data_IF_034539492047
#
_entry.id   IF_034539492047
#
_cell.length_a   1.000
_cell.length_b   1.000
_cell.length_c   1.000
_cell.angle_alpha   90.00
_cell.angle_beta   90.00
_cell.angle_gamma   90.00
#
_symmetry.space_group_name_H-M   'P 1'
#
loop_
_entity.id
_entity.type
_entity.pdbx_description
1 polymer ?
#
# COMPACT_ATOMS: atom_id res chain seq x y z
N UNK A 1 -5.13 26.37 -1.02
CA UNK A 1 -4.08 25.20 -1.22
C UNK A 1 -2.28 25.48 -2.02
N UNK A 2 -1.07 25.78 -1.61
CA UNK A 2 0.00 25.72 -3.00
C UNK A 2 0.16 24.50 -3.88
N UNK A 3 0.16 25.07 -4.99
CA UNK A 3 -0.04 23.67 -6.07
C UNK A 3 1.29 23.45 -6.29
N UNK A 4 1.66 22.42 -6.11
CA UNK A 4 2.97 22.29 -6.55
C UNK A 4 3.35 21.59 -7.89
N UNK A 5 4.40 22.54 -8.61
CA UNK A 5 4.34 21.73 -9.69
C UNK A 5 5.31 20.89 -9.73
N UNK A 6 4.51 19.79 -10.73
CA UNK A 6 5.43 18.33 -11.24
C UNK A 6 5.87 18.48 -12.43
N UNK A 7 7.89 18.14 -12.42
CA UNK A 7 8.19 17.82 -13.60
C UNK A 7 7.38 16.80 -14.47
N UNK A 8 7.17 15.41 -14.18
CA UNK A 8 6.60 14.36 -14.37
C UNK A 8 5.87 13.49 -13.86
N UNK A 9 4.91 13.03 -14.28
CA UNK A 9 4.77 11.48 -13.34
C UNK A 9 5.39 10.50 -14.28
N UNK A 10 6.52 10.15 -13.62
CA UNK A 10 7.47 8.32 -13.49
C UNK A 10 7.08 7.43 -12.92
N UNK A 11 7.42 6.10 -13.40
CA UNK A 11 7.19 4.87 -12.67
C UNK A 11 7.86 5.00 -11.90
N UNK A 12 7.66 3.84 -10.70
CA UNK A 12 8.98 3.89 -9.42
C UNK A 12 10.04 3.18 -10.08
N UNK A 13 9.87 2.40 -11.08
CA UNK A 13 10.93 1.26 -11.02
C UNK A 13 11.79 2.18 -11.97
N UNK A 14 11.89 3.14 -12.81
CA UNK A 14 12.13 3.92 -13.29
C UNK A 14 13.54 4.70 -12.83
N UNK A 15 12.72 5.21 -11.72
CA UNK A 15 13.59 6.12 -10.94
C UNK A 15 14.86 5.46 -10.21
N UNK A 16 15.99 5.06 -11.15
CA UNK A 16 17.33 4.59 -10.80
C UNK A 16 18.20 5.34 -10.10
N UNK A 17 19.29 4.85 -9.73
CA UNK A 17 20.71 5.49 -9.35
C UNK A 17 21.03 6.22 -11.09
N UNK A 18 21.30 5.37 -11.37
CA UNK A 18 21.54 6.45 -13.27
C UNK A 18 20.50 7.28 -13.73
N UNK A 19 19.34 7.39 -13.45
CA UNK A 19 18.13 8.76 -13.31
C UNK A 19 18.61 9.95 -12.44
N UNK A 20 19.49 9.24 -11.28
CA UNK A 20 19.22 10.21 -10.18
C UNK A 20 20.66 10.70 -10.21
N UNK A 21 21.38 10.20 -11.26
CA UNK A 21 23.03 10.67 -11.47
C UNK A 21 22.51 11.43 -13.00
N UNK A 22 21.83 11.50 -13.67
CA UNK A 22 22.26 12.06 -15.08
C UNK A 22 20.80 13.31 -14.34
N UNK A 23 19.98 13.77 -13.18
CA UNK A 23 19.82 14.85 -13.15
C UNK A 23 20.84 15.66 -12.17
N UNK A 24 21.63 15.44 -11.34
CA UNK A 24 22.76 16.13 -11.17
C UNK A 24 23.55 17.60 -12.24
N UNK A 25 23.35 17.03 -13.45
CA UNK A 25 23.43 17.69 -14.58
C UNK A 25 22.34 18.95 -14.83
N UNK A 26 21.85 19.39 -14.11
CA UNK A 26 20.78 20.92 -13.65
C UNK A 26 21.47 21.53 -12.53
N UNK A 27 22.46 20.68 -11.86
CA UNK A 27 22.93 21.85 -10.71
C UNK A 27 23.53 22.53 -11.50
N UNK A 28 23.96 23.44 -10.79
CA UNK A 28 23.50 23.85 -9.48
C UNK A 28 21.59 24.23 -9.04
N UNK A 29 20.75 23.36 -8.55
CA UNK A 29 20.02 23.79 -8.15
C UNK A 29 19.84 25.14 -7.01
N UNK A 30 18.81 26.12 -7.11
CA UNK A 30 18.79 27.03 -5.94
C UNK A 30 17.03 27.66 -6.23
N UNK A 31 16.81 29.17 -5.90
CA UNK A 31 15.38 29.45 -5.78
C UNK A 31 15.41 30.00 -7.21
N UNK A 32 16.01 30.03 -8.22
CA UNK A 32 15.62 30.42 -9.50
C UNK A 32 15.69 28.80 -10.70
N UNK A 33 16.16 27.95 -9.92
CA UNK A 33 16.10 26.88 -10.85
C UNK A 33 16.05 25.61 -9.49
N UNK A 34 14.68 25.33 -9.26
CA UNK A 34 14.68 24.48 -8.11
C UNK A 34 14.76 23.26 -8.62
N UNK A 35 14.97 22.36 -7.69
CA UNK A 35 15.31 20.91 -7.67
C UNK A 35 13.86 20.14 -8.83
N UNK A 36 14.25 19.30 -9.69
CA UNK A 36 13.35 18.62 -10.53
C UNK A 36 12.20 18.01 -9.32
N UNK A 37 10.49 18.21 -9.13
CA UNK A 37 9.71 17.34 -8.55
C UNK A 37 9.38 16.89 -9.61
N UNK A 38 9.32 14.69 -9.11
CA UNK A 38 8.45 13.89 -10.37
C UNK A 38 7.36 13.44 -8.61
N UNK A 39 6.60 13.14 -9.24
CA UNK A 39 5.07 11.78 -9.03
C UNK A 39 5.45 10.47 -9.61
N UNK A 40 4.92 9.42 -8.36
CA UNK A 40 4.73 8.16 -8.78
C UNK A 40 3.43 8.08 -8.14
N UNK A 41 2.73 7.21 -9.08
CA UNK A 41 1.17 6.95 -8.41
C UNK A 41 1.08 5.20 -8.17
N UNK A 42 0.18 4.59 -7.79
CA UNK A 42 -0.32 3.26 -7.70
C UNK A 42 0.85 2.58 -6.42
N UNK A 43 1.17 3.44 -5.89
CA UNK A 43 2.37 2.68 -4.63
C UNK A 43 2.18 2.17 -3.90
N UNK A 44 2.29 0.80 -3.45
CA UNK A 44 2.05 0.01 -2.24
C UNK A 44 2.71 0.54 -1.03
N UNK A 45 1.79 1.12 0.21
CA UNK A 45 2.77 1.09 1.10
C UNK A 45 3.06 -0.51 1.96
N UNK A 46 4.11 -0.79 1.95
CA UNK A 46 4.72 -2.16 2.73
C UNK A 46 4.79 -1.79 4.29
N UNK A 47 5.59 -0.52 5.10
CA UNK A 47 5.90 -0.30 6.36
C UNK A 47 5.88 1.27 6.04
N UNK A 48 5.47 1.70 7.13
CA UNK A 48 5.29 3.19 7.63
C UNK A 48 5.87 3.37 8.98
N UNK A 49 6.45 4.51 9.40
CA UNK A 49 7.04 4.61 10.95
C UNK A 49 6.96 6.23 11.28
N UNK A 50 6.88 6.47 12.38
CA UNK A 50 7.52 7.76 12.54
C UNK A 50 8.95 7.63 13.36
N UNK A 51 9.65 8.62 12.79
CA UNK A 51 11.25 8.80 13.09
C UNK A 51 11.20 10.35 14.03
N UNK A 52 12.55 10.27 14.37
CA UNK A 52 13.58 11.55 14.88
C UNK A 52 12.68 11.67 16.30
N UNK A 53 13.21 13.17 16.98
CA UNK A 53 12.24 13.73 18.38
C UNK A 53 11.20 14.02 17.94
N UNK A 54 10.21 13.28 18.92
CA UNK A 54 8.69 14.23 19.16
C UNK A 54 8.09 12.93 17.65
N UNK A 55 8.72 12.24 17.07
CA UNK A 55 7.95 11.56 15.69
C UNK A 55 7.80 12.34 14.81
N UNK A 56 8.93 13.81 14.63
CA UNK A 56 8.35 15.08 13.64
C UNK A 56 8.31 14.83 12.01
N UNK A 57 8.98 13.48 11.86
CA UNK A 57 9.29 13.08 10.38
C UNK A 57 8.26 11.20 10.18
N UNK A 58 8.57 11.35 8.91
CA UNK A 58 7.98 10.09 8.51
C UNK A 58 8.61 9.43 7.37
N UNK A 59 8.63 8.06 7.67
CA UNK A 59 9.32 6.98 6.74
C UNK A 59 8.35 5.88 6.41
N UNK A 60 8.02 5.35 5.11
CA UNK A 60 7.26 4.61 4.50
C UNK A 60 8.95 3.85 3.43
N UNK A 61 8.49 2.49 3.49
CA UNK A 61 9.09 1.83 2.62
C UNK A 61 7.54 1.57 1.38
N UNK A 62 7.85 2.10 -0.27
CA UNK A 62 7.23 2.15 -1.35
C UNK A 62 7.67 0.92 -1.78
N UNK A 63 6.69 0.17 -2.61
CA UNK A 63 6.60 -0.89 -3.37
C UNK A 63 5.69 -0.91 -4.79
N UNK A 64 6.14 -1.37 -5.77
CA UNK A 64 5.19 -1.72 -6.51
C UNK A 64 4.77 -3.10 -6.83
N UNK A 65 5.89 -3.79 -6.04
CA UNK A 65 5.64 -5.50 -6.34
C UNK A 65 7.35 -6.05 -6.87
N UNK A 66 8.10 -5.37 -7.57
CA UNK A 66 9.35 -5.39 -7.73
C UNK A 66 10.35 -5.07 -7.57
N UNK A 67 9.84 -3.86 -6.69
CA UNK A 67 10.87 -2.17 -6.60
C UNK A 67 10.46 -1.74 -5.24
N UNK A 68 11.58 -1.71 -4.42
CA UNK A 68 11.39 -1.36 -2.96
C UNK A 68 12.07 -0.22 -2.86
N UNK A 69 11.19 0.91 -2.90
CA UNK A 69 12.06 2.39 -2.22
C UNK A 69 11.87 3.22 -0.89
N UNK A 70 12.73 3.35 -0.23
CA UNK A 70 12.63 3.76 0.93
C UNK A 70 12.41 5.59 0.64
N UNK A 71 10.76 5.85 1.19
CA UNK A 71 10.28 7.38 1.19
C UNK A 71 10.45 7.90 2.72
N UNK A 72 10.62 9.24 2.28
CA UNK A 72 11.38 10.09 3.97
C UNK A 72 10.08 11.59 3.35
N UNK A 73 9.46 11.51 4.47
CA UNK A 73 8.93 13.03 4.89
C UNK A 73 9.27 13.65 5.80
N UNK A 74 10.10 14.55 5.55
CA UNK A 74 10.46 15.23 6.87
C UNK A 74 9.24 16.50 7.14
N UNK A 75 9.36 16.60 8.46
CA UNK A 75 7.94 17.67 8.74
C UNK A 75 6.67 17.33 8.65
N UNK A 76 6.40 16.05 8.51
CA UNK A 76 5.16 15.53 7.76
C UNK A 76 3.91 15.48 8.72
N UNK A 77 4.07 16.41 9.29
CA UNK A 77 2.85 16.91 10.72
C UNK A 77 2.66 15.83 11.67
N UNK A 78 1.41 15.88 12.16
CA UNK A 78 1.13 14.87 13.51
C UNK A 78 0.24 14.29 13.39
N UNK A 79 -0.33 13.71 11.80
CA UNK A 79 -1.45 12.94 11.19
C UNK A 79 -0.56 11.93 10.39
N UNK A 80 -0.33 10.71 10.32
CA UNK A 80 0.45 9.85 9.53
C UNK A 80 -0.19 9.97 7.73
N UNK A 81 0.73 10.50 6.84
CA UNK A 81 0.64 11.07 5.69
C UNK A 81 -0.37 9.72 5.34
N UNK A 82 0.26 8.16 5.73
CA UNK A 82 -0.17 6.99 4.95
C UNK A 82 0.18 5.93 6.05
N UNK A 83 -0.29 4.50 5.84
CA UNK A 83 -0.25 3.30 6.65
C UNK A 83 -0.22 2.06 5.52
N UNK A 84 0.55 0.99 6.12
CA UNK A 84 0.78 -0.07 5.77
C UNK A 84 -0.32 -0.45 5.03
N UNK A 85 -0.63 -0.60 3.68
CA UNK A 85 -1.57 -1.47 3.12
C UNK A 85 -2.40 -0.17 2.17
N UNK A 86 -2.20 1.14 1.93
CA UNK A 86 -2.65 1.83 1.73
C UNK A 86 -1.85 1.76 0.22
N UNK A 87 -2.80 2.28 -0.72
CA UNK A 87 -1.92 2.84 -1.86
C UNK A 87 -2.30 3.94 -2.06
N UNK A 88 -1.05 4.74 -3.09
CA UNK A 88 -0.90 5.84 -2.55
C UNK A 88 0.02 6.93 -4.01
N UNK A 89 -0.40 8.00 -4.25
CA UNK A 89 0.48 8.70 -5.18
C UNK A 89 1.32 9.65 -4.11
N UNK A 90 2.38 9.80 -4.67
CA UNK A 90 3.68 10.35 -3.90
C UNK A 90 4.28 11.30 -4.69
N UNK A 91 4.66 12.30 -4.52
CA UNK A 91 5.17 13.44 -5.36
C UNK A 91 6.54 13.72 -4.33
N UNK A 92 7.63 13.52 -4.92
CA UNK A 92 9.29 13.43 -4.30
C UNK A 92 10.15 14.01 -5.28
N UNK A 93 11.53 14.61 -3.93
CA UNK A 93 12.58 14.50 -5.20
C UNK A 93 13.56 13.11 -4.85
N UNK A 94 14.25 12.47 -5.91
CA UNK A 94 14.85 11.56 -5.63
C UNK A 94 16.30 11.94 -5.60
N UNK A 95 16.72 11.25 -4.30
CA UNK A 95 18.35 11.03 -4.36
C UNK A 95 19.03 9.89 -4.12
N UNK A 96 20.29 9.92 -3.84
CA UNK A 96 21.07 8.79 -3.67
C UNK A 96 21.35 9.02 -2.00
N UNK A 97 20.73 8.05 -1.63
CA UNK A 97 21.38 7.68 -0.26
C UNK A 97 22.67 6.76 0.00
N UNK A 98 23.40 7.53 0.68
CA UNK A 98 24.71 6.22 1.38
C UNK A 98 25.18 5.82 2.19
N UNK A 99 24.16 5.37 3.06
CA UNK A 99 24.45 5.26 4.28
C UNK A 99 24.34 2.96 4.00
N UNK A 100 25.46 2.40 3.79
CA UNK A 100 25.10 0.92 3.74
C UNK A 100 25.25 0.67 2.38
N UNK A 101 25.68 1.39 1.31
CA UNK A 101 25.98 1.42 0.05
C UNK A 101 24.86 2.30 -0.69
N UNK A 102 24.88 2.72 -1.93
CA UNK A 102 23.87 3.51 -2.94
C UNK A 102 22.59 2.95 -2.81
N UNK A 103 21.53 3.95 -2.45
CA UNK A 103 20.23 3.41 -2.58
C UNK A 103 19.87 4.58 -2.92
N UNK A 104 18.48 4.25 -3.73
CA UNK A 104 17.43 5.44 -4.26
C UNK A 104 16.55 5.76 -3.01
N UNK A 105 16.35 7.32 -2.79
CA UNK A 105 15.84 7.49 -1.13
C UNK A 105 14.51 8.70 -2.26
N UNK A 106 13.09 8.50 -1.84
CA UNK A 106 12.43 9.41 -2.10
C UNK A 106 12.37 10.57 -1.02
N UNK A 107 12.66 11.90 -1.37
CA UNK A 107 11.98 13.18 -0.36
C UNK A 107 10.87 13.33 -0.51
N UNK A 108 9.75 12.59 0.23
CA UNK A 108 8.70 13.01 0.31
C UNK A 108 8.35 14.62 -0.16
N UNK A 109 7.39 15.78 -0.56
CA UNK A 109 6.68 16.37 -0.22
C UNK A 109 5.37 16.32 -0.40
N UNK A 110 4.40 15.53 -0.77
CA UNK A 110 2.99 15.42 -0.82
C UNK A 110 2.83 13.85 -0.91
N UNK A 111 2.14 13.95 -0.04
CA UNK A 111 1.15 11.87 -0.27
C UNK A 111 -0.09 12.22 -0.86
N UNK A 112 -0.20 11.83 -1.18
CA UNK A 112 -2.40 11.14 -1.62
C UNK A 112 -2.78 10.33 -1.87
N UNK A 113 -3.82 9.84 -1.22
CA UNK A 113 -4.27 8.50 -1.68
C UNK A 113 -5.02 8.57 -2.72
N UNK A 114 -4.88 7.41 -3.63
CA UNK A 114 -5.15 7.19 -4.94
C UNK A 114 -7.12 6.88 -4.72
N UNK A 115 -7.11 7.59 -6.01
CA UNK A 115 -9.08 6.76 -5.56
C UNK A 115 -9.60 5.28 -5.94
N UNK A 116 -7.98 4.58 -6.20
CA UNK A 116 -7.85 3.13 -6.11
C UNK A 116 -8.00 2.49 -4.99
N UNK A 117 -7.43 3.39 -3.86
CA UNK A 117 -7.25 2.87 -2.69
C UNK A 117 -8.30 2.54 -1.76
N UNK A 118 -9.87 2.67 -2.56
CA UNK A 118 -10.48 1.89 -1.25
C UNK A 118 -11.30 0.83 -1.80
N UNK A 119 -10.77 0.17 -2.61
CA UNK A 119 -11.54 -1.15 -3.35
C UNK A 119 -10.12 -2.08 -3.63
N UNK A 120 -9.12 -1.90 -4.32
CA UNK A 120 -8.12 -2.43 -4.81
C UNK A 120 -7.58 -4.16 -3.88
N UNK A 121 -8.16 -4.90 -4.47
CA UNK A 121 -7.27 -6.32 -3.95
C UNK A 121 -6.40 -6.76 -5.32
N UNK A 122 -5.15 -6.26 -4.35
CA UNK A 122 -3.91 -6.62 -4.75
C UNK A 122 -3.54 -8.61 -4.47
N UNK A 123 -2.67 -9.04 -5.06
CA UNK A 123 -2.06 -10.41 -4.59
C UNK A 123 -1.53 -9.81 -3.40
N UNK A 124 -0.72 -9.17 -2.75
CA UNK A 124 0.15 -8.86 -1.88
C UNK A 124 -0.80 -8.99 -0.52
N UNK A 125 -2.10 -7.93 -0.92
CA UNK A 125 -2.99 -7.38 0.06
C UNK A 125 -3.65 -8.64 0.54
N UNK A 126 -4.96 -9.76 -0.92
CA UNK A 126 -4.91 -11.45 -0.49
C UNK A 126 -4.24 -11.71 0.29
N UNK A 127 -2.92 -12.15 -0.09
CA UNK A 127 -2.10 -12.84 1.62
C UNK A 127 -2.07 -12.31 2.39
N UNK A 128 -1.51 -11.02 2.51
CA UNK A 128 -2.15 -10.39 4.18
C UNK A 128 -3.42 -10.78 4.73
N UNK A 129 -4.70 -10.79 4.06
CA UNK A 129 -6.11 -11.17 4.10
C UNK A 129 -6.01 -12.82 4.25
N UNK A 130 -5.49 -13.13 3.76
CA UNK A 130 -5.40 -14.70 4.30
C UNK A 130 -4.63 -15.23 5.08
N UNK A 131 -3.52 -14.62 5.28
CA UNK A 131 -3.07 -14.97 6.71
C UNK A 131 -3.63 -14.51 8.04
N UNK A 132 -3.90 -13.30 7.71
CA UNK A 132 -5.29 -12.97 9.06
C UNK A 132 -6.00 -13.56 9.14
N UNK A 133 -7.13 -14.16 7.83
CA UNK A 133 -8.38 -14.91 8.22
C UNK A 133 -7.92 -17.11 8.60
N UNK A 134 -6.51 -16.69 8.35
CA UNK A 134 -6.24 -18.17 9.31
C UNK A 134 -5.71 -17.96 10.24
N UNK A 135 -5.27 -16.74 10.93
CA UNK A 135 -5.04 -16.63 12.74
C UNK A 135 -6.27 -16.42 13.00
N UNK A 136 -7.11 -16.32 12.81
CA UNK A 136 -8.83 -15.32 13.45
C UNK A 136 -9.61 -16.71 13.66
N UNK A 137 -9.77 -17.40 12.18
CA UNK A 137 -10.59 -18.44 11.69
C UNK A 137 -9.86 -19.88 12.13
N UNK A 138 -8.84 -19.93 12.81
CA UNK A 138 -8.02 -21.28 13.22
C UNK A 138 -8.66 -22.78 14.10
N UNK A 139 -9.75 -21.60 14.98
CA UNK A 139 -10.02 -22.28 16.46
C UNK A 139 -11.73 -22.57 16.14
N UNK A 140 -12.37 -21.42 15.70
CA UNK A 140 -13.66 -21.02 15.66
C UNK A 140 -13.89 -20.35 14.25
N UNK A 141 -15.16 -20.56 14.24
CA UNK A 141 -15.97 -19.88 13.06
C UNK A 141 -16.24 -18.42 13.75
N UNK A 142 -16.41 -17.51 12.73
CA UNK A 142 -16.83 -16.09 13.85
C UNK A 142 -17.69 -15.26 12.90
N UNK A 143 -18.17 -14.40 13.24
CA UNK A 143 -19.77 -14.00 13.02
C UNK A 143 -18.79 -12.57 11.75
N UNK A 144 -19.39 -12.94 10.19
CA UNK A 144 -19.30 -11.82 9.44
C UNK A 144 -19.19 -10.72 9.72
N UNK A 145 -20.05 -9.51 10.42
CA UNK A 145 -20.09 -8.64 10.82
C UNK A 145 -19.14 -8.41 11.88
N UNK A 146 -18.39 -9.11 12.59
CA UNK A 146 -17.27 -8.76 13.44
C UNK A 146 -15.98 -9.21 12.98
N UNK A 147 -16.25 -10.18 12.03
CA UNK A 147 -14.95 -10.97 11.45
C UNK A 147 -14.40 -9.40 10.25
N UNK A 148 -15.11 -8.50 9.30
CA UNK A 148 -14.85 -7.75 8.42
C UNK A 148 -14.20 -6.53 9.45
N UNK A 149 -15.07 -5.73 10.20
CA UNK A 149 -14.28 -5.10 10.87
C UNK A 149 -12.96 -5.64 11.66
N UNK A 150 -12.61 -6.50 12.33
CA UNK A 150 -11.49 -7.02 12.73
C UNK A 150 -10.51 -6.76 11.75
N UNK A 151 -10.44 -7.75 10.46
CA UNK A 151 -9.84 -7.53 9.45
C UNK A 151 -9.26 -6.18 9.03
N UNK A 152 -10.25 -4.89 8.90
CA UNK A 152 -9.93 -3.77 8.32
C UNK A 152 -8.97 -3.14 9.31
N UNK A 153 -9.44 -3.17 10.51
CA UNK A 153 -8.89 -2.65 11.77
C UNK A 153 -7.27 -3.37 11.90
N UNK A 154 -6.77 -4.58 11.58
CA UNK A 154 -5.88 -5.73 11.47
C UNK A 154 -4.76 -4.82 10.47
N UNK A 155 -5.82 -4.82 9.46
CA UNK A 155 -4.88 -4.82 7.97
C UNK A 155 -4.42 -2.99 7.55
N UNK A 156 -5.48 -1.90 8.46
CA UNK A 156 -5.53 -0.74 7.83
C UNK A 156 -6.23 -0.52 6.43
N UNK A 157 -7.18 -1.07 6.02
CA UNK A 157 -7.97 -1.13 5.00
C UNK A 157 -9.43 -0.69 5.20
N UNK A 158 -10.49 -0.33 4.09
CA UNK A 158 -11.62 0.09 4.64
C UNK A 158 -11.96 -1.17 4.66
N UNK A 159 -13.83 -1.20 5.45
CA UNK A 159 -14.41 -2.12 5.66
C UNK A 159 -15.24 -2.74 3.95
N UNK A 160 -15.31 -2.09 3.02
CA UNK A 160 -15.66 -2.37 2.07
C UNK A 160 -14.65 -3.21 1.38
N UNK A 161 -13.48 -2.84 1.72
CA UNK A 161 -11.95 -3.59 1.00
C UNK A 161 -12.22 -5.14 1.65
N UNK A 162 -11.51 -5.04 3.00
CA UNK A 162 -11.81 -6.19 3.56
C UNK A 162 -13.38 -7.42 3.31
N UNK A 163 -14.45 -6.76 3.08
CA UNK A 163 -15.42 -7.55 2.81
C UNK A 163 -15.47 -8.04 1.36
N UNK A 164 -15.08 -7.30 0.22
CA UNK A 164 -14.52 -7.86 -1.27
C UNK A 164 -13.43 -8.73 -1.16
N UNK A 165 -12.23 -8.76 -0.29
CA UNK A 165 -11.53 -9.74 -0.03
C UNK A 165 -12.13 -11.25 0.46
N UNK A 166 -12.75 -11.15 1.40
CA UNK A 166 -13.50 -12.15 2.12
C UNK A 166 -14.50 -12.73 1.33
N UNK A 167 -14.85 -12.14 0.37
CA UNK A 167 -15.69 -12.49 -1.02
C UNK A 167 -15.37 -13.31 -1.80
N UNK A 168 -14.06 -12.63 -2.00
CA UNK A 168 -12.74 -13.61 -3.06
C UNK A 168 -12.70 -14.74 -2.45
N UNK A 169 -12.52 -14.87 -1.11
CA UNK A 169 -11.94 -16.27 -0.70
C UNK A 169 -13.50 -16.78 -0.64
N UNK A 170 -15.15 -16.88 -0.31
CA UNK A 170 -16.08 -17.47 -0.81
C UNK A 170 -15.86 -18.23 -1.97
N UNK A 171 -15.98 -16.79 -2.55
CA UNK A 171 -16.17 -17.62 -4.56
C UNK A 171 -14.90 -18.37 -4.76
N UNK A 172 -13.92 -18.61 -4.05
CA UNK A 172 -12.83 -19.51 -4.17
C UNK A 172 -12.48 -20.33 -3.55
N UNK A 173 -13.91 -20.47 -2.75
CA UNK A 173 -14.17 -21.98 -1.42
C UNK A 173 -13.44 -21.73 -0.41
N UNK A 174 -12.26 -21.14 -0.17
CA UNK A 174 -11.73 -21.05 0.95
C UNK A 174 -12.08 -20.62 2.30
N UNK A 175 -13.39 -19.72 2.19
CA UNK A 175 -14.19 -19.69 3.36
C UNK A 175 -15.42 -20.00 2.62
N UNK A 176 -16.42 -20.71 3.65
CA UNK A 176 -17.60 -20.72 3.96
C UNK A 176 -18.74 -19.94 4.23
N UNK A 177 -19.36 -19.95 4.27
CA UNK A 177 -20.71 -18.77 5.34
C UNK A 177 -21.29 -20.08 6.05
N UNK A 178 -21.84 -19.80 7.15
CA UNK A 178 -22.78 -21.03 7.92
C UNK A 178 -23.69 -19.97 8.78
N UNK A 179 -24.78 -20.42 8.81
CA UNK A 179 -25.94 -19.49 9.18
C UNK A 179 -26.88 -19.15 8.20
N UNK A 180 -27.90 -18.29 9.33
CA UNK A 180 -29.08 -17.57 8.38
C UNK A 180 -28.62 -16.62 7.74
N UNK A 181 -29.87 -15.70 7.20
CA UNK A 181 -29.73 -14.63 6.50
C UNK A 181 -29.06 -13.45 7.48
N UNK A 182 -30.08 -13.95 8.77
CA UNK A 182 -29.70 -12.85 9.93
C UNK A 182 -28.59 -12.83 10.70
N UNK A 183 -27.42 -14.19 10.61
CA UNK A 183 -26.66 -14.61 11.32
C UNK A 183 -25.74 -15.71 10.49
N UNK A 184 -25.02 -14.89 9.65
CA UNK A 184 -23.83 -15.30 8.94
C UNK A 184 -22.35 -15.50 9.93
N UNK A 185 -21.91 -16.38 9.74
CA UNK A 185 -20.93 -16.84 10.18
C UNK A 185 -19.82 -17.60 8.99
N UNK A 186 -18.29 -16.79 9.29
CA UNK A 186 -17.12 -17.69 8.23
C UNK A 186 -16.44 -18.54 9.07
N UNK A 187 -16.28 -19.40 8.05
CA UNK A 187 -15.10 -20.21 8.42
C UNK A 187 -14.25 -20.44 7.39
N UNK A 188 -12.81 -21.12 7.90
CA UNK A 188 -12.02 -21.21 6.69
C UNK A 188 -11.79 -23.15 6.67
N UNK A 189 -11.88 -23.16 4.90
CA UNK A 189 -11.54 -24.60 4.49
C UNK A 189 -10.64 -24.83 4.24
N UNK A 190 -10.26 -26.48 4.38
CA UNK A 190 -9.16 -27.59 4.20
C UNK A 190 -9.03 -26.99 2.72
N UNK A 191 -7.84 -27.09 2.23
CA UNK A 191 -7.85 -26.63 0.46
C UNK A 191 -6.42 -27.12 0.35
N UNK A 192 -6.35 -28.28 -0.59
CA UNK A 192 -5.07 -29.17 -0.81
C UNK A 192 -4.72 -28.52 -1.96
N UNK A 193 -5.37 -27.93 -2.84
CA UNK A 193 -4.67 -27.38 -4.13
C UNK A 193 -4.55 -25.43 -3.88
N UNK A 194 -3.74 -25.61 -5.30
CA UNK A 194 -3.49 -24.14 -5.37
C UNK A 194 -4.44 -23.41 -6.13
N UNK A 195 -5.00 -22.06 -5.26
CA UNK A 195 -6.06 -21.45 -6.28
C UNK A 195 -5.64 -20.36 -6.71
N UNK A 196 -6.43 -20.13 -7.63
CA UNK A 196 -5.99 -18.96 -8.70
C UNK A 196 -6.74 -17.94 -8.31
N UNK A 197 -6.38 -16.85 -8.21
CA UNK A 197 -7.06 -16.21 -7.47
C UNK A 197 -8.22 -15.23 -9.12
N UNK A 198 -7.50 -14.98 -10.05
CA UNK A 198 -8.16 -14.81 -11.76
C UNK A 198 -9.65 -15.98 -11.24
N UNK A 199 -9.94 -16.88 -11.19
CA UNK A 199 -11.58 -17.46 -11.30
C UNK A 199 -12.25 -17.11 -10.20
N UNK A 200 -12.00 -16.30 -9.17
CA UNK A 200 -12.85 -14.92 -8.32
C UNK A 200 -13.41 -14.10 -9.71
N UNK A 201 -14.57 -13.63 -9.99
CA UNK A 201 -15.29 -12.54 -10.39
C UNK A 201 -15.17 -11.17 -9.45
N UNK A 202 -15.35 -11.04 -8.19
CA UNK A 202 -14.70 -9.91 -7.08
C UNK A 202 -13.38 -9.78 -7.58
N UNK A 203 -12.86 -10.55 -7.63
CA UNK A 203 -11.16 -10.25 -7.51
C UNK A 203 -10.84 -10.13 -8.74
N UNK A 204 -11.44 -10.12 -10.20
CA UNK A 204 -11.30 -9.62 -11.49
C UNK A 204 -11.88 -8.29 -11.56
N UNK A 205 -12.90 -7.90 -10.90
CA UNK A 205 -13.51 -6.84 -10.97
C UNK A 205 -12.61 -5.47 -9.95
N UNK A 206 -11.93 -5.80 -9.07
CA UNK A 206 -11.44 -4.93 -7.78
C UNK A 206 -9.91 -5.01 -8.00
N UNK A 207 -9.28 -5.73 -9.18
CA UNK A 207 -7.58 -6.08 -9.32
C UNK A 207 -7.16 -5.06 -9.92
N UNK A 208 -8.17 -4.05 -10.28
CA UNK A 208 -7.28 -3.09 -11.86
C UNK A 208 -7.18 -1.72 -11.27
#
# INVERSE_FOLDING_TARGET
MPQLELEEMIPLPEVTLDFIRGLSLLEPCGSENPRPLFASDGLHVQSAMRMGYEGKHFKCVLTTGRTETEAVFWNAGEEDPCRPGDVIAVAYEPEIHNWYGEKVQLIVRDIRPTADTEARLDRPFMILVYRALLGILAKEPMLFSEAVPFLAGQLLCSEEQAEAAVKVFTELGLVSEIGTEETVSIQMNPVDRKLDLEMSETYRVHRK
#
